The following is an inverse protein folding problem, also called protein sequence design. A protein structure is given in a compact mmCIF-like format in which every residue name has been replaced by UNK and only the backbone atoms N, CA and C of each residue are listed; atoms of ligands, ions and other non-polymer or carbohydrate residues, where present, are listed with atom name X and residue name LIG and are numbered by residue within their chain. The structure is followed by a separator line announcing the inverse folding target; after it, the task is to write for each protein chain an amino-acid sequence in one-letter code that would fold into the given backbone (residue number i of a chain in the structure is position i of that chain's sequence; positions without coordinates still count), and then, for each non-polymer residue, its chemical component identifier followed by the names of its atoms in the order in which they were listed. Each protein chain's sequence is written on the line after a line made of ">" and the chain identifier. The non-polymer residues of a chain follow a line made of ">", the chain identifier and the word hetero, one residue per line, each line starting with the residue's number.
data_IF_085482062005
#
_entry.id   IF_085482062005
#
_cell.length_a   1.000
_cell.length_b   1.000
_cell.length_c   1.000
_cell.angle_alpha   90.00
_cell.angle_beta   90.00
_cell.angle_gamma   90.00
#
_symmetry.space_group_name_H-M   'P 1'
#
loop_
_entity.id
_entity.type
_entity.pdbx_description
1 polymer ?
#
# COMPACT_ATOMS: atom_id res chain seq x y z
N UNK A 1 5.63 14.28 -15.30
CA UNK A 1 6.81 13.76 -15.11
C UNK A 1 6.35 12.55 -14.46
N UNK A 2 7.61 11.79 -14.43
CA UNK A 2 7.21 9.77 -13.96
C UNK A 2 7.53 9.60 -12.54
N UNK A 3 6.43 10.14 -11.49
CA UNK A 3 6.44 9.82 -10.26
C UNK A 3 5.23 9.36 -9.65
N UNK A 4 5.59 8.65 -8.31
CA UNK A 4 4.72 7.95 -7.37
C UNK A 4 4.35 8.85 -6.23
N UNK A 5 3.82 9.29 -5.17
CA UNK A 5 3.37 9.27 -3.76
C UNK A 5 3.61 8.03 -3.05
N UNK A 6 4.40 8.12 -2.11
CA UNK A 6 5.02 6.83 -1.01
C UNK A 6 5.13 8.43 0.50
N UNK A 7 4.25 7.52 1.49
CA UNK A 7 4.54 7.77 2.62
C UNK A 7 4.19 6.99 3.72
N UNK A 8 5.37 7.42 4.88
CA UNK A 8 5.04 6.36 6.09
C UNK A 8 4.79 7.03 7.18
N UNK A 9 4.21 6.56 7.82
CA UNK A 9 3.32 6.59 9.65
C UNK A 9 3.78 5.48 10.24
N UNK A 10 5.58 5.31 10.40
CA UNK A 10 5.93 4.16 11.53
C UNK A 10 5.64 4.34 12.97
N UNK A 11 5.27 5.17 13.45
CA UNK A 11 4.81 5.04 14.29
C UNK A 11 3.05 4.86 15.03
N UNK A 12 2.25 4.68 13.92
CA UNK A 12 1.06 4.19 13.94
C UNK A 12 0.64 2.76 13.35
N UNK A 13 0.22 1.84 13.56
CA UNK A 13 -0.31 0.53 12.72
C UNK A 13 -1.79 0.85 12.64
N UNK A 14 -2.43 0.81 11.63
CA UNK A 14 -3.91 1.05 11.09
C UNK A 14 -4.50 -0.18 10.28
N UNK A 15 -5.55 -0.41 10.62
CA UNK A 15 -6.23 -1.74 9.80
C UNK A 15 -7.14 -0.86 8.78
N UNK A 16 -7.32 0.61 8.48
CA UNK A 16 -7.96 0.65 7.05
C UNK A 16 -7.18 2.38 7.25
N UNK A 17 -7.18 2.68 6.33
CA UNK A 17 -6.53 4.18 6.16
C UNK A 17 -8.11 4.32 4.28
N UNK A 18 -8.09 5.96 4.68
CA UNK A 18 -9.04 6.55 3.68
C UNK A 18 -8.71 7.65 2.61
N UNK A 19 -7.45 7.92 2.32
CA UNK A 19 -7.35 9.06 1.26
C UNK A 19 -8.57 10.37 1.06
N UNK A 20 -8.86 10.99 1.79
CA UNK A 20 -9.72 11.78 2.22
C UNK A 20 -9.49 12.93 0.99
N UNK A 21 -10.80 13.40 0.00
CA UNK A 21 -10.70 14.93 -0.95
C UNK A 21 -11.46 14.02 -2.16
N UNK A 22 -11.17 15.48 -3.26
CA UNK A 22 -12.32 15.41 -4.20
C UNK A 22 -11.54 13.93 -5.01
N UNK A 23 -12.61 13.79 -6.07
CA UNK A 23 -11.73 13.11 -7.04
C UNK A 23 -10.27 13.07 -7.46
N UNK A 24 -9.66 12.59 -7.77
CA UNK A 24 -8.26 12.78 -7.94
C UNK A 24 -8.16 12.69 -9.57
N UNK A 25 -7.85 13.55 -9.95
CA UNK A 25 -7.22 14.41 -11.57
C UNK A 25 -5.90 13.46 -11.65
N UNK A 26 -5.14 13.45 -10.89
CA UNK A 26 -3.73 12.19 -10.84
C UNK A 26 -3.88 11.04 -10.79
N UNK A 27 -3.30 10.32 -11.80
CA UNK A 27 -3.28 9.21 -12.41
C UNK A 27 -2.08 8.04 -11.51
N UNK A 28 -1.00 9.19 -10.94
CA UNK A 28 -0.14 8.11 -9.94
C UNK A 28 -0.89 7.67 -9.00
N UNK A 29 -0.46 6.40 -8.34
CA UNK A 29 -0.91 5.88 -7.10
C UNK A 29 0.09 7.05 -6.21
N UNK A 30 -0.59 6.29 -4.94
CA UNK A 30 0.07 6.86 -3.74
C UNK A 30 -0.34 5.87 -2.41
N UNK A 31 0.50 6.02 -2.08
CA UNK A 31 1.13 3.90 -0.97
C UNK A 31 1.34 5.13 0.29
N UNK A 32 0.79 4.42 1.68
CA UNK A 32 1.05 4.38 3.13
C UNK A 32 1.18 3.47 3.40
N UNK A 33 2.70 3.78 4.23
CA UNK A 33 2.83 2.10 5.41
C UNK A 33 2.83 2.68 6.79
N UNK A 34 2.21 1.59 7.11
CA UNK A 34 2.19 1.91 8.49
C UNK A 34 3.16 1.39 9.33
N UNK A 35 3.38 1.81 10.43
CA UNK A 35 3.95 0.89 11.91
C UNK A 35 4.06 -0.88 11.84
N UNK A 36 4.87 -1.70 11.60
CA UNK A 36 5.29 -3.38 11.84
C UNK A 36 4.74 -3.42 12.87
N UNK A 37 3.75 -4.87 12.99
CA UNK A 37 3.41 -4.99 13.90
C UNK A 37 3.11 -6.95 14.17
N UNK A 38 3.49 -7.50 15.29
CA UNK A 38 3.67 -8.83 15.41
C UNK A 38 2.37 -9.23 15.76
N UNK A 39 1.89 -10.29 15.20
CA UNK A 39 0.39 -10.69 15.20
C UNK A 39 0.60 -12.43 14.74
N UNK A 40 -0.14 -13.47 16.13
CA UNK A 40 0.06 -14.48 15.94
C UNK A 40 1.11 -14.91 14.99
N UNK A 41 2.42 -14.64 15.56
CA UNK A 41 4.35 -15.38 15.40
C UNK A 41 4.32 -14.70 14.17
N UNK A 42 3.74 -13.58 13.26
CA UNK A 42 3.96 -12.83 12.16
C UNK A 42 3.93 -11.38 12.18
N UNK A 43 5.07 -10.96 12.05
CA UNK A 43 5.47 -9.79 11.28
C UNK A 43 4.61 -9.29 10.37
N UNK A 44 3.17 -8.28 10.78
CA UNK A 44 2.48 -7.46 9.56
C UNK A 44 3.07 -6.05 9.21
N UNK A 45 2.58 -5.87 8.58
CA UNK A 45 2.82 -4.29 7.71
C UNK A 45 1.29 -3.66 6.96
N UNK A 46 1.09 -2.35 7.77
CA UNK A 46 0.11 -1.94 7.81
C UNK A 46 0.14 -1.43 5.80
N UNK A 47 -0.27 -1.30 5.19
CA UNK A 47 -0.42 -0.82 3.91
C UNK A 47 -1.61 -0.40 3.35
N UNK A 48 -1.48 1.20 3.00
CA UNK A 48 -3.02 1.75 2.67
C UNK A 48 -2.22 2.14 0.77
N UNK A 49 -3.12 2.44 -0.14
CA UNK A 49 -3.06 2.65 -1.18
C UNK A 49 -4.10 3.46 -1.49
N UNK A 50 -3.82 4.38 -2.83
CA UNK A 50 -4.96 4.78 -3.72
C UNK A 50 -4.65 4.87 -4.96
N UNK A 51 -5.68 4.41 -6.01
CA UNK A 51 -5.39 4.39 -7.52
C UNK A 51 -6.41 4.76 -8.10
N UNK A 52 -5.81 5.31 -9.29
CA UNK A 52 -7.21 6.01 -10.07
C UNK A 52 -7.58 4.94 -10.74
N UNK A 53 -9.19 4.82 -10.89
CA UNK A 53 -10.17 4.20 -11.60
C UNK A 53 -10.11 4.71 -13.36
N UNK A 54 -9.55 5.15 -13.63
CA UNK A 54 -9.71 5.67 -15.07
C UNK A 54 -8.56 4.65 -15.58
N UNK A 55 -7.57 4.17 -14.52
CA UNK A 55 -6.55 3.31 -15.70
C UNK A 55 -6.09 1.90 -14.70
N UNK A 56 -6.91 1.92 -13.52
CA UNK A 56 -6.87 0.63 -12.36
C UNK A 56 -8.37 0.35 -12.42
N UNK A 57 -8.38 -1.12 -12.70
CA UNK A 57 -9.61 -1.99 -11.79
C UNK A 57 -9.18 -2.54 -10.60
N UNK A 58 -10.10 -3.50 -10.09
CA UNK A 58 -9.80 -4.71 -9.20
C UNK A 58 -8.55 -5.43 -9.28
N UNK A 59 -8.57 -5.89 -10.61
CA UNK A 59 -7.39 -6.95 -11.06
C UNK A 59 -6.06 -6.43 -10.76
N UNK A 60 -6.20 -5.17 -11.09
CA UNK A 60 -4.80 -4.36 -11.03
C UNK A 60 -4.37 -4.04 -9.70
N UNK A 61 -5.45 -3.68 -8.67
CA UNK A 61 -5.05 -3.56 -7.60
C UNK A 61 -4.60 -4.86 -6.71
N UNK A 62 -5.64 -5.82 -6.74
CA UNK A 62 -5.09 -7.44 -6.38
C UNK A 62 -3.74 -7.95 -6.94
N UNK A 63 -3.29 -7.82 -7.82
CA UNK A 63 -2.02 -7.93 -8.49
C UNK A 63 -1.14 -7.43 -8.23
N UNK A 64 -1.26 -5.50 -8.09
CA UNK A 64 -0.05 -5.27 -6.51
C UNK A 64 -0.42 -5.56 -5.81
N UNK A 65 -0.99 -5.87 -4.56
CA UNK A 65 -1.09 -6.15 -3.31
C UNK A 65 -0.34 -7.52 -2.95
N UNK A 66 -0.70 -8.66 -4.37
CA UNK A 66 -0.08 -9.57 -4.34
C UNK A 66 1.26 -10.15 -4.61
N UNK A 67 1.77 -9.27 -5.68
CA UNK A 67 2.97 -8.48 -5.95
C UNK A 67 4.02 -8.11 -4.85
N UNK A 68 3.55 -7.48 -3.93
CA UNK A 68 4.23 -6.74 -2.84
C UNK A 68 4.37 -7.67 -1.94
N UNK A 69 3.14 -8.43 -1.59
CA UNK A 69 3.54 -9.74 -0.23
C UNK A 69 4.50 -10.59 -0.80
N UNK A 70 4.57 -10.99 -2.19
CA UNK A 70 5.66 -11.98 -2.90
C UNK A 70 7.24 -11.30 -2.62
N UNK A 71 7.13 -10.24 -2.95
CA UNK A 71 8.56 -9.31 -2.76
C UNK A 71 8.96 -8.69 -1.26
N UNK A 72 8.03 -8.84 -0.18
CA UNK A 72 8.33 -8.46 1.14
C UNK A 72 8.38 -10.05 1.57
N UNK A 73 8.09 -11.27 1.24
CA UNK A 73 8.78 -12.34 1.56
C UNK A 73 9.85 -12.97 1.12
N UNK A 74 10.46 -12.60 -0.28
CA UNK A 74 11.60 -12.93 -0.56
C UNK A 74 12.61 -11.70 -0.28
N UNK A 75 12.64 -10.80 0.27
CA UNK A 75 13.08 -9.87 1.23
C UNK A 75 13.51 -10.45 2.33
N UNK A 76 12.84 -11.27 3.02
CA UNK A 76 12.33 -11.86 4.80
C UNK A 76 13.40 -13.32 4.63
N UNK A 77 13.79 -13.70 3.63
CA UNK A 77 14.14 -14.96 3.22
C UNK A 77 15.54 -14.88 3.77
N UNK A 78 16.17 -15.28 4.39
CA UNK A 78 17.48 -15.39 4.59
C UNK A 78 19.07 -15.41 4.06
#
# INVERSE_FOLDING_TARGET
>A
ENGFGISCVPGTSFSAFNFAGDVKEDLSPFLLYGGVYERDGRMLLPVGAEFAHAVNDGVHVSRFFQALEQELRALGEP
#
